data_IF_293574100218
#
_entry.id   IF_293574100218
#
_cell.length_a   1.000
_cell.length_b   1.000
_cell.length_c   1.000
_cell.angle_alpha   90.00
_cell.angle_beta   90.00
_cell.angle_gamma   90.00
#
_symmetry.space_group_name_H-M   'P 1'
#
loop_
_entity.id
_entity.type
_entity.pdbx_description
1 polymer ?
#
# COMPACT_ATOMS: atom_id res chain seq x y z
N UNK A 1 29.99 -4.59 -4.07
CA UNK A 1 28.59 -4.39 -4.04
C UNK A 1 28.09 -4.95 -2.93
N UNK A 2 26.60 -4.26 -2.47
CA UNK A 2 26.11 -4.37 -1.21
C UNK A 2 26.17 -5.36 -0.20
N UNK A 3 26.16 -6.15 -0.78
CA UNK A 3 26.35 -8.17 -0.31
C UNK A 3 27.71 -8.03 0.24
N UNK A 4 28.62 -8.09 -0.43
CA UNK A 4 29.88 -8.20 0.66
C UNK A 4 29.56 -7.30 1.47
N UNK A 5 29.67 -5.60 1.33
CA UNK A 5 29.69 -5.29 2.89
C UNK A 5 29.02 -5.07 3.86
N UNK A 6 27.60 -6.09 3.29
CA UNK A 6 26.80 -6.46 4.86
C UNK A 6 27.51 -8.00 5.16
N UNK A 7 27.91 -8.56 4.20
CA UNK A 7 29.22 -9.59 4.68
C UNK A 7 30.03 -9.52 5.73
N UNK A 8 30.80 -8.10 5.22
CA UNK A 8 32.47 -7.75 6.08
C UNK A 8 31.62 -6.87 7.12
N UNK A 9 30.40 -6.54 7.13
CA UNK A 9 30.09 -5.40 7.97
C UNK A 9 29.44 -5.85 9.59
N UNK A 10 28.49 -6.94 8.92
CA UNK A 10 27.48 -7.67 9.54
C UNK A 10 28.10 -8.26 10.77
N UNK A 11 27.92 -8.29 12.02
CA UNK A 11 28.49 -8.46 13.25
C UNK A 11 26.81 -9.73 13.41
N UNK A 12 27.29 -10.76 13.99
CA UNK A 12 26.22 -11.81 14.70
C UNK A 12 25.65 -10.79 15.70
N UNK A 13 24.24 -10.97 16.10
CA UNK A 13 23.79 -11.05 17.31
C UNK A 13 24.87 -11.12 18.94
N UNK A 14 25.38 -10.13 19.59
CA UNK A 14 25.87 -10.82 20.61
C UNK A 14 24.95 -11.52 21.82
N UNK A 15 23.64 -11.55 21.98
CA UNK A 15 23.14 -12.65 22.65
C UNK A 15 23.24 -13.67 21.80
N UNK A 16 23.81 -14.16 20.71
CA UNK A 16 23.36 -15.67 19.93
C UNK A 16 24.06 -16.65 20.25
N UNK A 17 25.28 -16.42 20.57
CA UNK A 17 26.40 -16.99 21.49
C UNK A 17 25.66 -17.46 22.82
N UNK A 18 25.05 -16.55 23.84
CA UNK A 18 24.76 -16.31 24.92
C UNK A 18 23.67 -17.12 25.03
N UNK A 19 22.52 -17.40 24.11
CA UNK A 19 21.28 -17.98 23.70
C UNK A 19 21.83 -19.78 23.77
N UNK A 20 22.69 -19.73 22.61
CA UNK A 20 22.79 -21.09 22.55
C UNK A 20 23.49 -21.44 23.91
N UNK A 21 24.55 -20.79 24.64
CA UNK A 21 24.87 -21.47 26.02
C UNK A 21 24.48 -21.85 26.77
N UNK A 22 22.87 -20.98 27.08
CA UNK A 22 21.62 -21.02 27.97
C UNK A 22 20.69 -22.27 27.03
N UNK A 23 21.03 -23.47 26.33
CA UNK A 23 20.26 -24.41 25.98
C UNK A 23 19.07 -24.37 24.81
N UNK A 24 18.97 -22.60 24.99
CA UNK A 24 17.82 -22.27 24.19
C UNK A 24 18.26 -22.57 22.80
N UNK A 25 16.95 -24.13 22.49
CA UNK A 25 16.80 -24.70 21.37
C UNK A 25 15.87 -23.75 20.23
N UNK A 26 16.47 -23.66 19.23
CA UNK A 26 16.07 -23.37 17.91
C UNK A 26 14.69 -23.94 17.67
N UNK A 27 13.44 -22.80 17.77
CA UNK A 27 12.33 -23.50 17.22
C UNK A 27 12.24 -24.34 15.90
N UNK A 28 11.56 -25.52 16.20
CA UNK A 28 10.99 -26.68 15.36
C UNK A 28 9.71 -25.72 14.26
N UNK A 29 9.58 -26.32 13.27
CA UNK A 29 9.16 -26.09 12.18
C UNK A 29 7.73 -25.63 11.86
N UNK A 30 7.46 -26.81 13.21
CA UNK A 30 5.64 -26.81 13.74
C UNK A 30 5.46 -25.56 14.50
N UNK A 31 6.36 -25.32 15.56
CA UNK A 31 6.57 -24.23 16.08
C UNK A 31 6.46 -22.80 15.37
N UNK A 32 7.35 -22.81 14.48
CA UNK A 32 7.11 -21.84 13.73
C UNK A 32 6.14 -21.36 13.09
N UNK A 33 5.28 -22.85 12.65
CA UNK A 33 4.00 -22.44 12.14
C UNK A 33 2.76 -22.46 13.20
N UNK A 34 2.54 -22.84 14.31
CA UNK A 34 2.24 -22.70 15.33
C UNK A 34 1.40 -21.13 15.26
N UNK A 35 1.66 -19.98 14.76
CA UNK A 35 1.12 -19.17 14.81
C UNK A 35 0.25 -19.05 13.70
N UNK A 36 0.24 -19.66 12.88
CA UNK A 36 -1.10 -19.58 11.43
C UNK A 36 -2.41 -20.33 11.83
N UNK A 37 -2.49 -21.22 12.94
CA UNK A 37 -3.93 -21.52 13.87
C UNK A 37 -4.39 -20.43 14.17
N UNK A 38 -3.96 -18.96 14.39
CA UNK A 38 -4.25 -17.92 14.69
C UNK A 38 -5.00 -17.36 13.64
N UNK A 39 -6.50 -17.23 13.96
CA UNK A 39 -7.67 -16.08 13.06
C UNK A 39 -7.00 -14.97 12.97
N UNK A 40 -6.06 -14.15 14.04
CA UNK A 40 -5.85 -12.74 14.03
C UNK A 40 -4.52 -12.72 13.25
N UNK A 41 -3.62 -13.61 12.73
CA UNK A 41 -2.47 -13.69 12.09
C UNK A 41 -3.35 -13.52 10.72
N UNK A 42 -3.89 -14.76 10.11
CA UNK A 42 -4.74 -14.14 9.15
C UNK A 42 -5.42 -13.08 8.78
N UNK A 43 -5.96 -12.15 9.52
CA UNK A 43 -6.62 -11.04 9.60
C UNK A 43 -5.50 -9.99 9.37
N UNK A 44 -4.66 -9.82 9.97
CA UNK A 44 -3.29 -8.90 10.03
C UNK A 44 -3.06 -9.39 8.34
N UNK A 45 -2.13 -10.45 8.21
CA UNK A 45 -1.93 -10.63 6.93
C UNK A 45 -2.52 -10.47 6.25
N UNK A 46 -4.05 -10.25 5.63
CA UNK A 46 -4.83 -10.02 4.63
C UNK A 46 -4.79 -8.45 4.85
N UNK A 47 -4.75 -7.69 5.45
CA UNK A 47 -4.49 -6.39 6.11
C UNK A 47 -3.45 -5.55 5.18
N UNK A 48 -2.18 -6.32 5.66
CA UNK A 48 -1.06 -5.83 4.94
C UNK A 48 -0.82 -6.66 3.95
N UNK A 49 -0.96 -7.70 3.53
CA UNK A 49 -1.44 -7.85 1.81
C UNK A 49 -2.04 -6.54 1.01
N UNK A 50 -3.18 -5.94 1.38
CA UNK A 50 -4.10 -4.98 1.11
C UNK A 50 -3.18 -3.66 0.73
N UNK A 51 -2.42 -3.74 2.17
CA UNK A 51 -2.13 -1.84 1.95
C UNK A 51 -0.24 -1.80 1.05
N UNK A 52 0.06 -2.82 1.53
CA UNK A 52 1.49 -3.24 0.60
C UNK A 52 1.32 -4.30 -0.58
N UNK A 53 0.59 -4.85 -0.82
CA UNK A 53 0.60 -5.39 -1.99
C UNK A 53 -0.17 -4.74 -2.88
N UNK A 54 -1.29 -4.52 -2.62
CA UNK A 54 -2.04 -3.41 -3.33
C UNK A 54 -0.86 -2.23 -4.20
N UNK A 55 -0.43 -1.29 -3.41
CA UNK A 55 0.38 -0.58 -3.14
C UNK A 55 1.61 -0.81 -4.33
N UNK A 56 2.35 -2.27 -4.39
CA UNK A 56 2.94 -2.39 -5.27
C UNK A 56 2.50 -3.13 -6.50
N UNK A 57 1.26 -3.72 -6.56
CA UNK A 57 0.62 -3.83 -7.67
C UNK A 57 0.31 -2.33 -8.28
N UNK A 58 -0.39 -1.63 -8.02
CA UNK A 58 -0.65 -0.20 -8.16
C UNK A 58 0.74 0.63 -9.00
N UNK A 59 1.82 0.71 -8.31
CA UNK A 59 3.12 0.92 -8.29
C UNK A 59 3.51 0.45 -9.35
N UNK A 60 3.77 -0.91 -9.89
CA UNK A 60 4.03 -0.91 -11.19
C UNK A 60 2.90 -0.97 -12.25
N UNK A 61 1.89 -1.47 -12.15
CA UNK A 61 1.39 -0.91 -13.38
C UNK A 61 0.59 0.49 -13.88
N UNK A 62 0.59 1.23 -12.81
CA UNK A 62 0.45 2.75 -13.10
C UNK A 62 0.95 3.57 -14.15
N UNK A 63 2.64 3.41 -14.36
CA UNK A 63 3.40 3.87 -15.50
C UNK A 63 2.33 3.64 -16.73
N UNK A 64 2.17 2.13 -16.98
CA UNK A 64 1.40 1.60 -18.15
C UNK A 64 0.22 2.21 -18.52
N UNK A 65 -0.62 2.04 -17.58
CA UNK A 65 -1.97 2.69 -17.46
C UNK A 65 -2.25 4.11 -18.00
N UNK A 66 -1.04 4.68 -17.53
CA UNK A 66 -1.41 6.27 -17.60
C UNK A 66 -0.68 6.63 -19.10
N UNK A 67 0.13 5.78 -19.61
CA UNK A 67 0.62 5.94 -21.26
C UNK A 67 -0.37 5.30 -22.10
N UNK A 68 -1.50 4.41 -21.31
CA UNK A 68 -1.96 3.61 -22.33
C UNK A 68 -3.49 4.57 -22.71
N UNK A 69 -4.22 5.29 -21.64
CA UNK A 69 -5.22 5.84 -21.22
C UNK A 69 -4.97 7.14 -21.05
N UNK A 70 -4.13 7.83 -20.59
CA UNK A 70 -4.45 9.49 -20.98
C UNK A 70 -3.25 9.91 -22.16
N UNK A 71 -2.43 8.19 -23.10
CA UNK A 71 -1.61 9.04 -23.96
C UNK A 71 -0.44 9.70 -23.55
N UNK A 72 -0.02 9.84 -22.21
CA UNK A 72 1.16 11.03 -21.77
C UNK A 72 2.50 9.87 -21.87
N UNK A 73 3.77 10.57 -22.45
CA UNK A 73 4.77 10.23 -22.35
C UNK A 73 5.35 9.85 -20.93
N UNK A 74 6.19 8.56 -21.25
CA UNK A 74 6.91 7.64 -20.26
C UNK A 74 7.36 8.33 -18.74
N UNK A 75 7.74 9.34 -19.29
CA UNK A 75 8.51 10.51 -17.95
C UNK A 75 7.38 11.31 -17.22
N UNK A 76 6.31 11.63 -18.34
CA UNK A 76 5.12 12.25 -17.04
C UNK A 76 4.66 10.75 -16.50
N UNK A 77 4.09 9.74 -16.81
CA UNK A 77 3.61 8.24 -16.44
C UNK A 77 4.61 8.11 -15.30
N UNK A 78 6.35 8.08 -15.55
CA UNK A 78 6.71 8.06 -14.47
C UNK A 78 7.06 8.48 -12.83
N UNK A 79 7.02 10.00 -13.08
CA UNK A 79 7.13 11.10 -12.24
C UNK A 79 5.26 10.77 -12.01
N UNK A 80 4.04 10.77 -11.89
CA UNK A 80 3.23 10.54 -11.62
C UNK A 80 3.09 9.21 -10.60
N UNK A 81 3.93 8.31 -11.01
CA UNK A 81 3.76 6.72 -9.98
C UNK A 81 5.05 7.58 -8.74
N UNK A 82 6.23 7.66 -9.27
CA UNK A 82 6.54 8.16 -8.34
C UNK A 82 6.30 9.17 -7.20
N UNK A 83 5.05 9.40 -7.79
CA UNK A 83 4.25 10.89 -6.62
C UNK A 83 3.53 9.72 -5.98
N UNK A 84 2.55 9.05 -6.21
CA UNK A 84 1.93 8.09 -5.29
C UNK A 84 3.10 7.09 -4.88
N UNK A 85 3.76 6.71 -5.18
CA UNK A 85 5.37 5.67 -4.50
C UNK A 85 5.81 6.65 -3.22
N UNK A 86 6.07 7.84 -3.29
CA UNK A 86 6.55 8.66 -2.63
C UNK A 86 5.66 9.46 -1.53
N UNK A 87 3.91 9.61 -1.68
CA UNK A 87 3.28 9.78 -1.15
C UNK A 87 3.33 8.18 0.41
N UNK A 88 2.97 7.33 -0.40
CA UNK A 88 2.79 6.19 0.02
C UNK A 88 4.03 5.36 1.78
N UNK A 89 5.10 6.29 0.96
CA UNK A 89 6.31 6.23 1.60
C UNK A 89 6.48 7.23 2.81
N UNK A 90 6.65 8.60 2.89
CA UNK A 90 7.09 9.40 3.44
C UNK A 90 5.94 9.35 4.41
N UNK A 91 4.74 9.53 3.97
CA UNK A 91 3.65 9.69 5.60
C UNK A 91 3.45 8.47 6.63
N UNK A 92 4.49 7.36 6.15
CA UNK A 92 4.11 6.39 6.86
C UNK A 92 4.91 6.51 8.61
N UNK A 93 5.73 7.14 8.58
CA UNK A 93 6.07 7.65 10.04
C UNK A 93 4.88 8.73 10.64
N UNK A 94 4.13 9.68 9.81
CA UNK A 94 2.87 10.15 10.39
C UNK A 94 2.14 9.60 10.66
N UNK A 95 1.56 7.84 10.03
CA UNK A 95 0.89 6.83 10.00
C UNK A 95 1.25 6.15 11.87
N UNK A 96 2.25 6.24 11.60
CA UNK A 96 2.62 5.23 13.19
C UNK A 96 2.48 6.54 14.55
N UNK A 97 2.66 7.85 13.98
CA UNK A 97 1.97 9.01 15.31
C UNK A 97 0.66 9.22 15.23
N UNK A 98 -0.16 8.84 14.28
CA UNK A 98 -1.28 8.70 14.68
C UNK A 98 -1.97 7.57 15.14
N UNK A 99 -1.10 6.65 14.56
CA UNK A 99 -1.62 5.23 15.01
C UNK A 99 -1.44 4.96 17.07
N UNK A 100 -0.07 5.86 17.39
CA UNK A 100 -0.11 6.19 19.18
C UNK A 100 -1.02 7.25 19.57
N UNK A 101 -1.69 7.95 19.12
CA UNK A 101 -2.63 8.75 19.25
C UNK A 101 -4.17 8.38 19.58
N UNK A 102 -4.26 7.70 18.60
CA UNK A 102 -5.97 7.41 17.85
C UNK A 102 -6.44 5.99 18.20
N UNK A 103 -4.92 5.15 18.45
CA UNK A 103 -4.64 3.31 18.35
C UNK A 103 -4.96 2.73 16.91
N UNK A 104 -4.19 1.75 16.61
CA UNK A 104 -4.13 1.19 15.48
C UNK A 104 -5.01 0.55 14.66
N UNK A 105 -5.98 0.38 15.19
CA UNK A 105 -7.28 -0.07 14.75
C UNK A 105 -7.92 1.02 14.17
N UNK A 106 -7.93 1.88 14.86
CA UNK A 106 -9.07 3.29 14.48
C UNK A 106 -8.58 3.79 13.30
N UNK A 107 -6.68 3.73 13.28
CA UNK A 107 -6.08 3.96 11.62
C UNK A 107 -6.31 3.26 10.71
N UNK A 108 -6.59 2.35 10.87
CA UNK A 108 -6.79 0.87 9.79
C UNK A 108 -8.29 1.34 9.00
N UNK A 109 -9.03 1.62 9.90
CA UNK A 109 -10.66 1.32 9.40
C UNK A 109 -10.45 3.02 8.60
N UNK A 110 -9.85 4.09 9.03
CA UNK A 110 -10.06 4.91 8.29
C UNK A 110 -8.93 4.91 6.73
N UNK A 111 -7.79 3.69 6.81
CA UNK A 111 -7.44 3.46 5.98
C UNK A 111 -8.23 2.62 5.03
N UNK A 112 -8.93 1.82 5.46
CA UNK A 112 -9.79 1.00 4.47
C UNK A 112 -10.62 1.51 4.30
N UNK A 113 -11.53 2.76 4.75
CA UNK A 113 -12.69 3.46 4.43
C UNK A 113 -12.30 4.45 3.15
N UNK A 114 -11.29 5.42 3.69
CA UNK A 114 -10.75 5.91 2.60
C UNK A 114 -10.19 5.39 1.50
N UNK A 115 -9.93 4.23 1.12
CA UNK A 115 -9.21 3.52 0.31
C UNK A 115 -10.11 3.21 -0.68
N UNK A 116 -11.41 2.28 -0.02
CA UNK A 116 -12.33 1.85 -0.68
C UNK A 116 -12.86 3.35 -1.15
N UNK A 117 -13.39 4.70 -0.78
CA UNK A 117 -14.03 5.90 -1.86
C UNK A 117 -13.06 6.13 -3.21
N UNK A 118 -11.43 6.19 -2.64
CA UNK A 118 -10.63 6.22 -4.21
C UNK A 118 -10.63 4.86 -5.03
N UNK A 119 -10.34 3.79 -4.48
CA UNK A 119 -10.75 3.13 -5.19
C UNK A 119 -11.76 2.51 -6.44
N UNK A 120 -13.02 2.71 -5.62
CA UNK A 120 -14.20 3.00 -6.40
C UNK A 120 -14.28 4.51 -7.06
N UNK A 121 -13.98 5.30 -6.83
CA UNK A 121 -13.29 6.80 -7.95
C UNK A 121 -12.47 6.35 -9.00
N UNK A 122 -11.69 5.33 -8.66
CA UNK A 122 -10.53 5.09 -9.56
C UNK A 122 -10.77 4.25 -10.39
N UNK A 123 -12.02 3.13 -9.95
CA UNK A 123 -12.69 2.33 -10.44
C UNK A 123 -13.37 2.73 -11.66
N UNK A 124 -13.63 3.92 -12.21
CA UNK A 124 -14.89 4.21 -13.02
C UNK A 124 -14.60 3.79 -14.34
N UNK A 125 -15.04 3.35 -15.06
CA UNK A 125 -14.13 3.31 -16.67
C UNK A 125 -14.73 4.19 -17.51
N UNK A 126 -13.43 5.24 -18.55
CA UNK A 126 -13.43 5.90 -19.37
C UNK A 126 -14.90 5.66 -20.28
N UNK A 127 -15.75 6.44 -19.63
CA UNK A 127 -17.50 5.51 -20.82
C UNK A 127 -17.82 6.61 -21.26
N UNK A 128 -18.19 6.96 -22.45
CA UNK A 128 -19.03 7.63 -22.98
C UNK A 128 -20.09 7.47 -22.83
N UNK A 129 -21.07 8.58 -22.23
CA UNK A 129 -23.17 8.01 -22.07
C UNK A 129 -23.21 8.99 -22.84
N UNK A 130 -24.34 8.38 -23.73
CA UNK A 130 -25.47 9.33 -24.48
C UNK A 130 -26.80 8.90 -24.10
N UNK A 131 -27.52 9.55 -23.19
CA UNK A 131 -28.60 9.75 -22.58
C UNK A 131 -29.53 10.50 -23.64
N UNK A 132 -30.84 9.62 -24.21
CA UNK A 132 -31.35 10.30 -25.00
C UNK A 132 -33.05 10.68 -24.30
N UNK A 133 -32.59 12.01 -23.91
CA UNK A 133 -33.90 12.94 -23.26
C UNK A 133 -34.93 12.99 -24.31
N UNK A 134 -36.30 13.62 -23.62
CA UNK A 134 -37.11 14.37 -23.98
C UNK A 134 -36.63 15.48 -25.05
N UNK A 135 -35.44 16.46 -24.86
CA UNK A 135 -34.68 17.68 -25.63
C UNK A 135 -33.81 17.35 -26.13
N UNK A 136 -33.90 15.65 -26.55
CA UNK A 136 -32.30 15.53 -27.68
C UNK A 136 -31.83 14.47 -26.82
N UNK A 137 -30.12 13.96 -27.55
CA UNK A 137 -29.11 12.78 -26.76
C UNK A 137 -28.50 14.12 -25.91
N UNK A 138 -27.98 13.49 -25.21
CA UNK A 138 -27.21 14.46 -23.74
C UNK A 138 -26.06 13.61 -23.88
N UNK A 139 -25.00 14.25 -24.44
CA UNK A 139 -23.26 12.99 -23.98
C UNK A 139 -22.88 13.62 -22.71
N UNK A 140 -22.05 12.75 -22.43
CA UNK A 140 -21.61 13.00 -21.30
C UNK A 140 -20.36 11.93 -20.96
N UNK A 141 -19.18 12.59 -20.45
CA UNK A 141 -18.37 11.03 -20.18
C UNK A 141 -17.30 11.45 -18.57
N UNK A 142 -17.48 9.71 -18.06
CA UNK A 142 -17.24 9.93 -16.78
C UNK A 142 -15.60 9.57 -16.57
N UNK A 143 -14.74 10.14 -17.85
CA UNK A 143 -13.52 10.02 -17.79
C UNK A 143 -13.26 11.07 -16.71
N UNK A 144 -12.47 10.66 -15.79
CA UNK A 144 -11.47 11.30 -14.89
C UNK A 144 -10.20 12.30 -15.62
N UNK A 145 -10.02 13.06 -15.50
CA UNK A 145 -9.10 14.17 -16.16
C UNK A 145 -7.64 14.11 -15.56
N UNK A 146 -6.33 13.88 -16.24
CA UNK A 146 -5.24 13.30 -15.11
C UNK A 146 -4.71 13.85 -14.12
N UNK A 147 -5.14 14.86 -13.95
CA UNK A 147 -4.52 16.05 -12.51
C UNK A 147 -5.74 15.57 -11.82
N UNK A 148 -6.97 15.26 -11.97
CA UNK A 148 -7.61 14.78 -10.69
C UNK A 148 -7.28 13.51 -10.13
N UNK A 149 -6.97 12.65 -11.32
CA UNK A 149 -6.84 10.86 -11.59
C UNK A 149 -5.17 10.73 -10.66
N UNK A 150 -4.50 11.74 -10.86
CA UNK A 150 -2.87 11.52 -10.16
C UNK A 150 -3.06 12.32 -9.00
N UNK A 151 -4.30 13.19 -8.46
CA UNK A 151 -4.41 13.81 -7.05
C UNK A 151 -5.22 12.80 -6.25
N UNK A 152 -5.82 11.96 -6.82
CA UNK A 152 -7.02 11.26 -6.26
C UNK A 152 -5.81 9.42 -5.79
N UNK A 153 -4.69 9.23 -6.69
CA UNK A 153 -3.79 8.22 -6.62
C UNK A 153 -3.39 9.11 -5.25
N UNK A 154 -2.90 10.23 -5.22
CA UNK A 154 -2.18 10.54 -4.37
C UNK A 154 -2.35 10.57 -2.91
N UNK A 155 -3.75 10.52 -3.02
CA UNK A 155 -4.34 10.54 -1.66
C UNK A 155 -4.55 9.20 -1.42
N UNK A 156 -5.42 8.27 -2.12
CA UNK A 156 -4.48 6.69 -1.48
C UNK A 156 -3.48 5.99 -1.32
N UNK A 157 -2.67 6.63 -2.08
CA UNK A 157 -1.07 6.76 -1.39
C UNK A 157 -1.26 7.07 0.20
N UNK A 158 -1.78 8.38 0.24
CA UNK A 158 -1.07 8.90 1.57
C UNK A 158 -2.06 8.03 2.63
N UNK A 159 -3.12 7.41 2.67
CA UNK A 159 -3.93 6.33 3.44
C UNK A 159 -3.56 5.44 3.45
N UNK A 160 -2.84 4.68 2.24
CA UNK A 160 -2.10 3.27 2.58
C UNK A 160 -1.05 3.67 3.42
N UNK A 161 -0.26 4.37 3.15
CA UNK A 161 0.59 4.93 4.22
C UNK A 161 0.39 4.65 5.67
N UNK A 162 -0.56 4.83 5.96
CA UNK A 162 -1.09 5.42 7.25
C UNK A 162 -1.18 3.39 7.50
N UNK A 163 -2.01 3.08 7.18
CA UNK A 163 -2.44 1.61 6.80
C UNK A 163 -1.32 0.85 7.39
N UNK A 164 -0.35 0.94 6.72
CA UNK A 164 1.07 0.35 6.48
C UNK A 164 1.97 0.30 8.38
N UNK A 165 2.02 1.70 8.61
CA UNK A 165 2.41 1.64 9.92
C UNK A 165 1.42 1.18 11.06
N UNK A 166 0.26 1.31 10.91
CA UNK A 166 -0.79 0.53 12.18
C UNK A 166 -0.82 -0.72 12.21
N UNK A 167 -0.75 -1.74 10.85
CA UNK A 167 -0.21 -2.88 11.15
C UNK A 167 1.00 -3.49 11.89
N UNK A 168 2.04 -2.45 11.73
CA UNK A 168 3.26 -2.90 12.16
C UNK A 168 3.01 -2.91 13.98
N UNK A 169 2.03 -1.89 14.52
CA UNK A 169 2.16 -2.12 15.90
C UNK A 169 0.98 -2.84 16.25
N UNK A 170 0.62 -4.00 15.80
CA UNK A 170 -0.54 -5.05 16.68
C UNK A 170 0.10 -6.06 16.31
N UNK A 171 1.64 -6.32 16.08
CA UNK A 171 1.93 -7.67 15.86
C UNK A 171 2.82 -7.34 17.04
#
# INVERSE_FOLDING_TARGET
SMGVAFWLLAKDDPDFAARKARGVRAPTLAEQFAPLKNLQVWRFSLYYFFVFGGFVALALWLPHYLTDVYGVDVRTAGMAAAAFSLSASLFRAYGGALSDRFGARTVMYWTFGFAIVFLVMLSYPPTDYVVHGKNGPIAFSTQMDLWPFVATLFALGFFMSLGKAAVYKHI
#
